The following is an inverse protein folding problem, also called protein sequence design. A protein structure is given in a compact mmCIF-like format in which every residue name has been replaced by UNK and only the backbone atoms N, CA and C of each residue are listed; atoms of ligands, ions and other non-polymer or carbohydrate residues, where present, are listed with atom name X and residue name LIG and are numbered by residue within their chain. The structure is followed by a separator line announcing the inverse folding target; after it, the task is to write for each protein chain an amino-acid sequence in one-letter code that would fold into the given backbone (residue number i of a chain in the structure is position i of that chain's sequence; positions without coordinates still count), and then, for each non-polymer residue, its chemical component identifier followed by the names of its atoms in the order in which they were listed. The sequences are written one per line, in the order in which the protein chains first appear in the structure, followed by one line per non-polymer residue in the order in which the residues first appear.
data_IF_904152021986
#
_entry.id   IF_904152021986
#
_cell.length_a   1.000
_cell.length_b   1.000
_cell.length_c   1.000
_cell.angle_alpha   90.00
_cell.angle_beta   90.00
_cell.angle_gamma   90.00
#
_symmetry.space_group_name_H-M   'P 1'
#
loop_
_entity.id
_entity.type
_entity.pdbx_description
1 polymer ?
#
# COMPACT_ATOMS: atom_id res chain seq x y z
N UNK A 1 -17.98 20.91 5.75
CA UNK A 1 -16.63 21.55 4.73
C UNK A 1 -17.04 21.54 3.20
N UNK A 2 -17.66 20.22 2.72
CA UNK A 2 -18.17 19.62 1.22
C UNK A 2 -19.05 20.72 0.98
N UNK A 3 -20.34 20.78 1.71
CA UNK A 3 -21.65 21.17 1.52
C UNK A 3 -20.95 23.41 1.45
N UNK A 4 -20.16 23.54 1.62
CA UNK A 4 -19.48 24.89 2.15
C UNK A 4 -18.79 25.30 0.50
N UNK A 5 -18.30 23.87 0.66
CA UNK A 5 -17.05 24.55 -0.98
C UNK A 5 -17.96 24.35 -1.82
N UNK A 6 -19.06 23.79 -2.30
CA UNK A 6 -20.28 23.95 -3.26
C UNK A 6 -21.04 24.84 -3.14
N UNK A 7 -21.29 25.77 -1.80
CA UNK A 7 -22.15 26.73 -2.12
C UNK A 7 -20.61 27.95 -2.20
N UNK A 8 -19.47 27.84 -1.58
CA UNK A 8 -18.56 28.96 -2.11
C UNK A 8 -18.34 29.03 -3.91
N UNK A 9 -18.02 27.40 -4.22
CA UNK A 9 -17.96 27.80 -5.98
C UNK A 9 -19.33 28.42 -6.71
N UNK A 10 -20.35 28.05 -6.13
CA UNK A 10 -21.24 28.75 -6.90
C UNK A 10 -21.58 30.18 -6.82
N UNK A 11 -21.36 30.54 -5.43
CA UNK A 11 -21.36 32.33 -5.40
C UNK A 11 -20.02 32.95 -5.46
N UNK A 12 -19.22 32.48 -6.72
CA UNK A 12 -18.71 32.98 -7.30
C UNK A 12 -16.96 33.55 -6.50
N UNK A 13 -16.86 33.23 -5.39
CA UNK A 13 -16.01 33.96 -4.12
C UNK A 13 -14.62 32.71 -4.00
N UNK A 14 -14.08 31.92 -4.92
CA UNK A 14 -13.31 30.83 -5.39
C UNK A 14 -12.77 31.67 -6.00
N UNK A 15 -11.95 31.97 -5.99
CA UNK A 15 -10.71 33.31 -6.61
C UNK A 15 -9.38 32.05 -6.87
N UNK A 16 -9.07 31.54 -7.89
CA UNK A 16 -7.64 30.86 -8.10
C UNK A 16 -7.59 29.49 -7.81
N UNK A 17 -8.71 29.05 -7.61
CA UNK A 17 -8.65 27.58 -6.38
C UNK A 17 -7.35 26.71 -7.16
N UNK A 18 -6.34 26.26 -6.93
CA UNK A 18 -5.35 24.94 -7.57
C UNK A 18 -6.08 23.86 -6.47
N UNK A 19 -7.31 23.80 -5.87
CA UNK A 19 -7.69 22.65 -5.34
C UNK A 19 -9.34 22.67 -5.12
N UNK A 20 -10.24 21.80 -5.58
CA UNK A 20 -11.42 21.61 -4.70
C UNK A 20 -11.71 20.10 -4.74
N UNK A 21 -12.42 20.30 -3.68
CA UNK A 21 -13.15 18.81 -3.02
C UNK A 21 -14.68 19.07 -2.82
N UNK A 22 -15.27 18.15 -3.16
CA UNK A 22 -16.79 18.58 -3.85
C UNK A 22 -17.31 16.69 -3.17
N UNK A 23 -17.59 16.60 -1.88
CA UNK A 23 -18.00 15.51 -1.72
C UNK A 23 -19.60 15.48 -1.03
N UNK A 24 -20.34 15.85 -1.43
CA UNK A 24 -21.79 16.69 -1.33
C UNK A 24 -22.92 16.12 -1.85
N UNK A 25 -22.65 14.22 -2.49
CA UNK A 25 -24.02 14.12 -2.83
C UNK A 25 -24.31 14.50 -4.41
N UNK A 26 -23.31 15.03 -5.17
CA UNK A 26 -23.39 15.24 -6.44
C UNK A 26 -23.60 14.30 -7.21
N UNK A 27 -24.66 14.47 -8.38
CA UNK A 27 -25.14 13.51 -9.50
C UNK A 27 -24.36 14.04 -10.66
N UNK A 28 -24.35 14.97 -10.83
CA UNK A 28 -23.40 16.03 -12.10
C UNK A 28 -22.14 16.61 -11.38
N UNK A 29 -21.08 16.87 -12.35
CA UNK A 29 -19.96 17.67 -11.78
C UNK A 29 -20.78 19.48 -12.14
N UNK A 30 -20.68 20.38 -11.24
CA UNK A 30 -21.22 21.36 -11.64
C UNK A 30 -20.06 22.24 -12.50
N UNK A 31 -20.97 23.28 -13.23
CA UNK A 31 -19.76 24.05 -14.64
C UNK A 31 -19.15 25.37 -14.42
N UNK A 32 -19.86 25.62 -12.53
CA UNK A 32 -18.94 26.42 -12.08
C UNK A 32 -17.60 26.12 -11.70
N UNK A 33 -17.20 24.42 -11.88
CA UNK A 33 -15.56 23.90 -11.81
C UNK A 33 -14.66 24.35 -12.90
N UNK A 34 -15.45 24.60 -13.96
CA UNK A 34 -14.74 25.08 -15.28
C UNK A 34 -14.47 26.43 -15.15
N UNK A 35 -15.01 27.18 -14.04
CA UNK A 35 -14.41 28.78 -14.19
C UNK A 35 -12.96 28.83 -13.69
N UNK A 36 -12.41 27.27 -13.19
CA UNK A 36 -10.92 27.36 -12.57
C UNK A 36 -9.66 26.57 -13.65
N UNK A 37 -10.37 27.12 -14.66
CA UNK A 37 -9.84 26.19 -15.99
C UNK A 37 -7.93 26.69 -15.74
N UNK A 38 -7.44 27.76 -15.61
CA UNK A 38 -6.80 28.32 -15.87
C UNK A 38 -5.55 27.66 -14.33
N UNK A 39 -6.33 27.37 -13.48
CA UNK A 39 -5.41 26.90 -12.44
C UNK A 39 -5.49 25.78 -11.11
N UNK A 40 -6.50 24.91 -11.94
CA UNK A 40 -7.24 23.56 -10.86
C UNK A 40 -6.07 22.61 -11.31
N UNK A 41 -5.66 22.20 -10.48
CA UNK A 41 -4.47 20.75 -10.49
C UNK A 41 -4.97 19.77 -9.69
N UNK A 42 -5.87 20.02 -8.75
CA UNK A 42 -6.31 18.42 -8.02
C UNK A 42 -8.12 18.88 -7.83
N UNK A 43 -8.78 17.26 -8.32
CA UNK A 43 -10.23 17.89 -8.18
C UNK A 43 -10.53 16.70 -7.65
N UNK A 44 -10.88 16.54 -6.18
CA UNK A 44 -11.50 15.57 -5.52
C UNK A 44 -13.34 15.50 -5.64
N UNK A 45 -14.00 14.83 -5.88
CA UNK A 45 -15.41 14.30 -6.19
C UNK A 45 -15.71 12.96 -5.94
N UNK A 46 -14.96 12.69 -4.61
CA UNK A 46 -14.72 11.35 -3.70
C UNK A 46 -16.06 11.29 -3.30
N UNK A 47 -16.83 10.59 -2.84
CA UNK A 47 -18.05 9.90 -2.17
C UNK A 47 -19.36 10.88 -2.68
N UNK A 48 -19.62 10.86 -3.89
CA UNK A 48 -20.62 11.16 -4.71
C UNK A 48 -21.66 10.12 -5.70
N UNK A 49 -22.44 10.75 -6.24
CA UNK A 49 -23.15 9.47 -6.93
C UNK A 49 -23.49 9.56 -8.43
N UNK A 50 -22.02 10.27 -8.82
CA UNK A 50 -21.37 10.65 -10.17
C UNK A 50 -21.49 9.04 -11.41
N UNK A 51 -22.31 8.99 -12.33
CA UNK A 51 -21.75 8.12 -13.16
C UNK A 51 -21.67 8.17 -14.10
N UNK A 52 -20.86 9.56 -14.57
CA UNK A 52 -20.11 10.05 -15.68
C UNK A 52 -19.42 11.61 -15.57
N UNK A 53 -18.64 12.08 -16.63
CA UNK A 53 -17.77 12.81 -16.21
C UNK A 53 -18.14 14.26 -17.54
N UNK A 54 -17.97 15.90 -17.85
CA UNK A 54 -18.70 16.02 -18.95
C UNK A 54 -17.80 16.28 -19.71
N UNK A 55 -17.75 15.99 -20.96
CA UNK A 55 -17.06 16.40 -22.06
C UNK A 55 -16.01 17.41 -22.28
N UNK A 56 -16.57 18.61 -21.37
CA UNK A 56 -15.50 19.77 -20.79
C UNK A 56 -14.49 19.52 -19.75
N UNK A 57 -14.27 18.57 -19.55
CA UNK A 57 -13.17 17.97 -18.65
C UNK A 57 -11.86 18.69 -19.07
N UNK A 58 -11.46 18.11 -20.09
CA UNK A 58 -9.86 18.61 -20.96
C UNK A 58 -9.86 19.85 -20.69
N UNK A 59 -10.97 21.20 -20.50
CA UNK A 59 -10.67 22.20 -20.61
C UNK A 59 -9.99 22.84 -18.99
N UNK A 60 -9.86 21.77 -18.19
CA UNK A 60 -8.98 21.60 -17.09
C UNK A 60 -7.43 21.60 -17.11
N UNK A 61 -6.99 22.39 -18.19
CA UNK A 61 -5.54 21.78 -18.61
C UNK A 61 -4.42 21.63 -17.49
N UNK A 62 -4.73 22.50 -16.50
CA UNK A 62 -3.42 22.03 -15.26
C UNK A 62 -3.98 21.12 -14.54
N UNK A 63 -4.78 20.50 -14.43
CA UNK A 63 -5.28 19.26 -13.74
C UNK A 63 -4.48 18.21 -13.95
N UNK A 64 -3.83 18.01 -13.23
CA UNK A 64 -3.20 16.39 -12.55
C UNK A 64 -3.86 15.25 -11.76
N UNK A 65 -4.47 15.64 -10.88
CA UNK A 65 -5.34 14.96 -9.90
C UNK A 65 -6.62 14.80 -10.32
N UNK A 66 -7.23 13.52 -10.64
CA UNK A 66 -8.69 13.36 -10.50
C UNK A 66 -9.20 12.28 -9.80
N UNK A 67 -9.71 12.45 -8.27
CA UNK A 67 -10.40 11.22 -7.59
C UNK A 67 -12.26 11.23 -8.02
N UNK A 68 -12.18 9.97 -8.52
CA UNK A 68 -14.11 9.70 -8.33
C UNK A 68 -14.23 8.37 -7.90
N UNK A 69 -13.42 8.33 -6.48
CA UNK A 69 -13.82 7.20 -5.62
C UNK A 69 -15.08 7.27 -5.02
N UNK A 70 -15.64 6.03 -4.44
CA UNK A 70 -17.09 5.77 -3.98
C UNK A 70 -18.20 6.56 -5.03
N UNK A 71 -17.98 6.53 -6.04
CA UNK A 71 -19.34 6.60 -6.79
C UNK A 71 -20.29 5.99 -7.98
N UNK A 72 -20.97 5.68 -9.05
CA UNK A 72 -22.22 5.08 -9.48
C UNK A 72 -21.52 4.60 -10.84
N UNK A 73 -20.34 5.39 -11.22
CA UNK A 73 -19.41 4.38 -12.19
C UNK A 73 -19.51 3.11 -13.18
N UNK A 74 -20.31 2.73 -13.69
CA UNK A 74 -19.97 1.30 -14.51
C UNK A 74 -18.98 0.82 -15.96
N UNK A 75 -18.68 2.36 -16.44
CA UNK A 75 -17.25 2.46 -17.48
C UNK A 75 -16.62 3.44 -16.88
N UNK A 76 -15.33 2.90 -17.28
CA UNK A 76 -14.12 3.95 -17.05
C UNK A 76 -14.29 5.58 -17.85
N UNK A 77 -14.60 6.54 -17.93
CA UNK A 77 -15.20 7.68 -18.63
C UNK A 77 -14.18 8.19 -19.54
N UNK A 78 -14.44 8.02 -21.25
CA UNK A 78 -13.46 8.12 -22.32
C UNK A 78 -12.73 9.66 -22.27
N UNK A 79 -13.99 10.70 -21.69
CA UNK A 79 -12.81 12.01 -21.31
C UNK A 79 -11.71 11.90 -20.60
N UNK A 80 -11.68 11.16 -19.98
CA UNK A 80 -10.27 11.33 -19.07
C UNK A 80 -8.65 10.80 -20.04
N UNK A 81 -9.28 10.10 -20.84
CA UNK A 81 -8.11 10.00 -22.05
C UNK A 81 -7.60 11.60 -22.92
N UNK A 82 -8.61 12.40 -22.72
CA UNK A 82 -8.57 13.39 -23.51
C UNK A 82 -7.86 14.76 -22.37
N UNK A 83 -7.52 14.35 -20.79
CA UNK A 83 -6.97 15.42 -20.52
C UNK A 83 -5.61 14.79 -20.02
N UNK A 84 -4.52 16.30 -21.13
CA UNK A 84 -3.06 15.78 -21.06
C UNK A 84 -2.29 15.92 -19.81
N UNK A 85 -2.71 16.39 -18.96
CA UNK A 85 -1.84 17.02 -17.66
C UNK A 85 -2.11 15.98 -16.61
N UNK A 86 -2.76 14.82 -16.76
CA UNK A 86 -3.59 14.23 -16.00
C UNK A 86 -2.54 13.28 -15.53
N UNK A 87 -1.52 12.64 -13.98
CA UNK A 87 -1.19 12.34 -14.00
C UNK A 87 -1.44 11.46 -12.79
N UNK A 88 -2.13 11.52 -11.90
CA UNK A 88 -2.99 10.51 -10.73
C UNK A 88 -4.21 10.50 -10.85
N UNK A 89 -4.94 9.34 -11.19
CA UNK A 89 -5.97 9.07 -11.30
C UNK A 89 -6.95 8.11 -10.53
N UNK A 90 -8.33 8.44 -9.62
CA UNK A 90 -8.58 6.91 -8.68
C UNK A 90 -9.90 7.19 -8.79
N UNK A 91 -10.33 6.02 -9.10
CA UNK A 91 -12.01 5.22 -9.29
C UNK A 91 -12.28 4.62 -8.27
N UNK A 92 -11.76 3.99 -7.47
CA UNK A 92 -11.55 3.26 -6.31
C UNK A 92 -13.19 3.15 -5.61
N UNK A 93 -13.59 1.75 -5.68
CA UNK A 93 -14.81 1.54 -4.89
C UNK A 93 -16.04 1.98 -6.03
N UNK A 94 -16.35 1.73 -7.26
CA UNK A 94 -17.21 2.37 -8.06
C UNK A 94 -17.81 0.94 -8.67
N UNK A 95 -18.53 0.68 -9.59
CA UNK A 95 -19.09 -0.14 -10.43
C UNK A 95 -18.56 -0.95 -11.54
N UNK A 96 -17.04 -0.19 -11.84
CA UNK A 96 -17.03 -0.15 -13.43
C UNK A 96 -16.36 -1.52 -13.87
N UNK A 97 -17.14 -2.13 -14.93
CA UNK A 97 -17.13 -3.21 -15.85
C UNK A 97 -16.41 -3.18 -16.88
N UNK A 98 -16.06 -2.06 -17.71
CA UNK A 98 -14.87 -1.51 -18.81
C UNK A 98 -14.43 -0.34 -18.84
N UNK A 99 -13.55 -0.81 -18.91
CA UNK A 99 -12.46 0.43 -19.22
C UNK A 99 -11.85 0.42 -21.13
N UNK A 100 -12.56 1.46 -21.65
CA UNK A 100 -12.28 1.09 -22.94
C UNK A 100 -11.07 1.61 -23.07
N UNK A 101 -10.79 1.44 -24.82
CA UNK A 101 -9.36 1.27 -25.32
C UNK A 101 -9.15 2.87 -25.36
N UNK A 102 -8.80 3.84 -24.97
CA UNK A 102 -9.24 5.14 -24.86
C UNK A 102 -7.51 5.43 -25.17
N UNK A 103 -6.79 6.54 -25.52
CA UNK A 103 -5.36 7.02 -25.79
C UNK A 103 -5.59 7.54 -23.84
N UNK A 104 -4.59 6.67 -22.88
CA UNK A 104 -4.87 7.52 -21.57
C UNK A 104 -3.69 8.46 -21.51
N UNK A 105 -3.50 9.15 -21.07
CA UNK A 105 -2.68 10.54 -20.12
C UNK A 105 -1.25 9.79 -20.23
N UNK A 106 -0.34 10.35 -21.40
CA UNK A 106 1.13 9.62 -21.61
C UNK A 106 1.87 9.55 -20.08
N UNK A 107 1.70 10.64 -19.11
CA UNK A 107 2.40 11.26 -18.13
C UNK A 107 1.45 10.72 -16.99
N UNK A 108 0.38 10.11 -16.89
CA UNK A 108 -0.31 8.95 -16.32
C UNK A 108 1.06 8.25 -15.24
N UNK A 109 0.97 8.42 -14.08
CA UNK A 109 2.12 7.68 -13.11
C UNK A 109 0.95 6.81 -12.01
N UNK A 110 0.30 7.15 -11.53
CA UNK A 110 -1.03 6.70 -10.73
C UNK A 110 -2.46 6.53 -10.98
N UNK A 111 -2.76 5.05 -11.07
CA UNK A 111 -3.92 4.48 -11.83
C UNK A 111 -4.51 3.34 -10.61
N UNK A 112 -5.79 4.38 -9.79
CA UNK A 112 -6.69 3.10 -8.80
C UNK A 112 -7.74 3.20 -9.39
N UNK A 113 -7.89 1.51 -9.62
CA UNK A 113 -9.36 1.51 -9.88
C UNK A 113 -10.23 0.18 -9.26
N UNK A 114 -9.20 -0.16 -7.78
CA UNK A 114 -9.51 -0.70 -6.80
C UNK A 114 -10.49 -0.90 -5.97
N UNK A 115 -11.66 -2.21 -5.92
CA UNK A 115 -13.06 -2.26 -5.58
C UNK A 115 -14.07 -1.81 -6.65
N UNK A 116 -13.90 -2.92 -8.18
CA UNK A 116 -14.51 -2.26 -8.82
C UNK A 116 -15.29 -3.97 -9.93
N UNK A 117 -15.70 -4.14 -10.99
CA UNK A 117 -15.95 -5.10 -11.76
C UNK A 117 -15.39 -5.77 -12.68
N UNK A 118 -14.00 -5.21 -13.21
CA UNK A 118 -13.20 -5.08 -14.06
C UNK A 118 -12.73 -6.38 -14.63
N UNK A 119 -12.97 -6.96 -15.51
CA UNK A 119 -12.55 -8.40 -16.37
C UNK A 119 -11.51 -8.23 -17.15
N UNK A 120 -11.34 -6.98 -17.62
CA UNK A 120 -10.17 -6.93 -18.54
C UNK A 120 -9.97 -5.53 -18.91
N UNK A 121 -8.25 -5.29 -18.87
CA UNK A 121 -7.79 -3.99 -19.69
C UNK A 121 -7.35 -3.73 -20.73
N UNK A 122 -7.76 -2.26 -21.20
CA UNK A 122 -7.44 -2.45 -22.46
C UNK A 122 -6.04 -2.20 -22.60
N UNK A 123 -5.37 -2.63 -24.13
CA UNK A 123 -4.17 -2.37 -24.64
C UNK A 123 -3.49 -1.08 -24.34
N UNK A 124 -3.98 0.35 -25.35
CA UNK A 124 -3.77 0.78 -24.82
C UNK A 124 -3.17 2.01 -23.68
N UNK A 125 -3.51 0.94 -22.07
CA UNK A 125 -3.16 1.64 -21.15
C UNK A 125 -1.75 1.46 -20.89
N UNK A 126 -0.82 0.18 -21.70
CA UNK A 126 0.55 -0.28 -21.85
C UNK A 126 1.24 0.81 -21.98
N UNK A 127 0.61 2.13 -22.81
CA UNK A 127 1.49 3.15 -23.43
C UNK A 127 1.58 4.49 -22.44
N UNK A 128 1.14 4.00 -21.39
CA UNK A 128 1.47 4.88 -19.92
C UNK A 128 3.20 4.63 -19.20
N UNK A 129 3.46 4.46 -20.44
CA UNK A 129 5.38 3.94 -19.76
C UNK A 129 5.52 4.71 -18.40
N UNK A 130 4.96 6.15 -18.04
CA UNK A 130 5.08 6.85 -16.88
C UNK A 130 4.58 5.81 -15.62
N UNK A 131 3.97 4.72 -15.86
CA UNK A 131 3.19 4.28 -14.62
C UNK A 131 4.16 3.89 -13.38
N UNK A 132 3.76 4.34 -12.60
CA UNK A 132 4.65 3.75 -11.10
C UNK A 132 3.78 3.19 -10.03
N UNK A 133 2.53 3.55 -9.92
CA UNK A 133 1.64 2.90 -9.07
C UNK A 133 0.45 2.64 -9.40
N UNK A 134 -0.04 1.34 -9.69
CA UNK A 134 -1.21 0.55 -10.62
C UNK A 134 -2.44 -0.07 -9.18
N UNK A 135 -2.86 0.24 -9.15
CA UNK A 135 -3.93 -0.38 -7.98
C UNK A 135 -5.33 -1.20 -8.25
N UNK A 136 -5.45 -2.34 -8.69
CA UNK A 136 -6.43 -2.88 -9.56
C UNK A 136 -7.02 -4.39 -8.25
N UNK A 137 -6.94 -4.55 -7.19
CA UNK A 137 -7.53 -5.10 -6.06
C UNK A 137 -8.73 -5.09 -5.91
N UNK A 138 -9.57 -6.38 -5.88
CA UNK A 138 -11.26 -6.11 -5.60
C UNK A 138 -11.55 -6.28 -6.53
N UNK A 139 -11.11 -6.39 -7.90
CA UNK A 139 -12.05 -6.94 -9.32
C UNK A 139 -12.23 -8.28 -9.83
N UNK A 140 -12.46 -9.02 -10.95
CA UNK A 140 -12.60 -9.47 -11.91
C UNK A 140 -11.95 -9.83 -12.47
N UNK A 141 -10.49 -9.55 -12.81
CA UNK A 141 -9.11 -9.84 -13.99
C UNK A 141 -9.14 -11.37 -13.74
N UNK A 142 -8.71 -12.08 -14.96
CA UNK A 142 -7.82 -13.11 -15.05
C UNK A 142 -6.64 -13.12 -15.42
N UNK A 143 -6.44 -12.08 -16.17
CA UNK A 143 -4.69 -11.53 -16.88
C UNK A 143 -4.34 -10.17 -16.82
N UNK A 144 -3.29 -9.87 -17.11
CA UNK A 144 -3.09 -8.44 -17.76
C UNK A 144 -2.29 -8.56 -18.95
N UNK A 145 -2.88 -7.23 -19.31
CA UNK A 145 -2.18 -7.50 -21.02
C UNK A 145 -0.41 -7.45 -21.11
N UNK A 146 -0.13 -8.58 -22.08
CA UNK A 146 1.32 -8.24 -22.48
C UNK A 146 2.03 -7.45 -22.78
N UNK A 147 1.02 -6.25 -23.13
CA UNK A 147 1.70 -5.16 -23.29
C UNK A 147 2.36 -4.09 -21.84
N UNK A 148 1.66 -4.47 -21.05
CA UNK A 148 2.46 -4.16 -19.70
C UNK A 148 3.77 -4.23 -18.99
N UNK A 149 4.16 -5.38 -19.92
CA UNK A 149 5.49 -5.76 -20.24
C UNK A 149 6.73 -4.27 -19.84
N UNK A 150 5.69 -3.26 -20.66
CA UNK A 150 6.96 -2.08 -20.81
C UNK A 150 6.61 -1.06 -19.61
N UNK A 151 5.89 -1.14 -18.72
CA UNK A 151 5.76 -0.47 -17.48
C UNK A 151 7.25 -0.71 -16.87
N UNK A 152 8.48 -0.29 -17.43
CA UNK A 152 9.74 -0.44 -16.44
C UNK A 152 9.44 0.89 -15.74
N UNK A 153 8.65 1.56 -15.31
CA UNK A 153 8.75 2.42 -14.26
C UNK A 153 7.65 1.91 -13.10
N UNK A 154 7.05 0.51 -13.40
CA UNK A 154 6.16 0.56 -12.42
C UNK A 154 7.29 -0.05 -11.23
N UNK A 155 6.48 0.77 -9.69
CA UNK A 155 6.86 0.73 -8.24
C UNK A 155 6.14 -0.29 -7.48
N UNK A 156 4.54 0.00 -7.39
CA UNK A 156 3.70 -0.77 -7.04
C UNK A 156 2.98 -1.41 -7.91
N UNK A 157 2.43 -2.75 -7.76
CA UNK A 157 0.95 -3.30 -8.37
C UNK A 157 0.74 -3.91 -7.25
N UNK A 158 -1.10 -3.61 -6.93
CA UNK A 158 -2.29 -4.84 -6.79
C UNK A 158 -3.15 -5.37 -7.07
N UNK A 159 -3.19 -6.52 -7.35
CA UNK A 159 -3.99 -7.19 -7.94
C UNK A 159 -4.84 -8.20 -6.66
N UNK A 160 -4.29 -8.41 -5.59
CA UNK A 160 -5.15 -9.03 -4.85
C UNK A 160 -6.45 -8.84 -5.25
N UNK A 161 -7.38 -10.15 -4.58
CA UNK A 161 -8.90 -10.71 -5.03
C UNK A 161 -9.62 -10.17 -6.28
N UNK A 162 -9.10 -11.11 -7.06
CA UNK A 162 -9.19 -11.18 -8.52
C UNK A 162 -9.25 -12.65 -8.95
N UNK A 163 -9.26 -12.80 -10.09
CA UNK A 163 -9.59 -14.28 -10.42
C UNK A 163 -8.07 -14.59 -11.52
N UNK A 164 -7.40 -14.13 -10.72
CA UNK A 164 -6.22 -14.42 -11.58
C UNK A 164 -5.79 -16.53 -11.25
N UNK A 165 -5.35 -17.01 -12.46
CA UNK A 165 -4.95 -18.62 -12.44
C UNK A 165 -3.45 -18.80 -12.57
N UNK A 166 -2.80 -17.41 -12.87
CA UNK A 166 -0.90 -17.31 -12.78
C UNK A 166 -0.73 -15.84 -13.08
N UNK A 167 0.62 -15.52 -12.23
CA UNK A 167 1.22 -14.32 -12.72
C UNK A 167 1.61 -14.68 -13.98
N UNK A 168 1.39 -12.98 -14.56
CA UNK A 168 2.29 -13.07 -16.13
C UNK A 168 3.37 -13.17 -16.46
N UNK A 169 4.40 -13.45 -16.98
CA UNK A 169 5.62 -14.01 -16.59
C UNK A 169 6.24 -12.84 -17.09
N UNK A 170 5.87 -12.02 -17.65
CA UNK A 170 7.24 -10.36 -17.97
C UNK A 170 6.84 -10.18 -15.98
N UNK A 171 6.15 -10.22 -14.98
CA UNK A 171 5.83 -9.68 -14.17
C UNK A 171 7.07 -9.42 -13.08
N UNK A 172 7.51 -10.40 -12.93
CA UNK A 172 8.92 -10.53 -11.84
C UNK A 172 9.91 -10.08 -12.90
N UNK A 173 10.18 -9.52 -13.74
CA UNK A 173 11.33 -8.97 -14.66
C UNK A 173 11.52 -7.55 -14.90
N UNK A 174 10.10 -7.41 -13.89
CA UNK A 174 10.04 -5.42 -13.95
C UNK A 174 11.04 -4.87 -13.23
N UNK A 175 12.27 -3.84 -14.05
CA UNK A 175 13.13 -3.73 -12.91
C UNK A 175 12.73 -3.04 -12.36
N UNK A 176 11.72 -2.01 -11.86
CA UNK A 176 11.00 -1.51 -10.82
C UNK A 176 10.40 -1.61 -9.94
N UNK A 177 9.25 -2.68 -9.92
CA UNK A 177 8.60 -3.69 -9.25
C UNK A 177 9.16 -3.98 -7.64
N UNK A 178 8.58 -3.22 -6.93
CA UNK A 178 9.20 -3.97 -5.45
C UNK A 178 8.06 -3.66 -4.78
N UNK A 179 6.94 -3.33 -4.94
CA UNK A 179 5.56 -3.89 -3.94
C UNK A 179 4.80 -4.40 -4.81
N UNK A 180 4.40 -6.00 -4.30
CA UNK A 180 3.40 -6.23 -5.22
C UNK A 180 2.29 -7.38 -4.04
N UNK A 181 0.72 -6.94 -4.35
CA UNK A 181 -0.15 -8.03 -3.94
C UNK A 181 -1.06 -8.60 -4.36
N UNK A 182 -1.22 -10.12 -4.31
CA UNK A 182 -1.82 -10.19 -5.00
C UNK A 182 -2.48 -11.46 -4.37
N UNK A 183 -2.63 -11.41 -3.03
CA UNK A 183 -3.71 -12.33 -2.23
C UNK A 183 -5.14 -12.75 -2.90
N UNK A 184 -5.98 -13.65 -2.09
CA UNK A 184 -6.92 -14.02 -2.54
C UNK A 184 -7.43 -14.05 -3.93
N UNK A 185 -6.42 -14.79 -4.43
CA UNK A 185 -6.77 -15.07 -6.34
C UNK A 185 -6.58 -16.95 -6.51
N UNK A 186 -7.01 -17.42 -7.01
CA UNK A 186 -7.27 -18.80 -7.34
C UNK A 186 -5.64 -19.24 -6.98
N UNK A 187 -4.74 -18.66 -7.66
CA UNK A 187 -3.33 -19.47 -7.99
C UNK A 187 -2.23 -18.99 -6.55
N UNK A 188 -3.07 -18.20 -5.52
CA UNK A 188 -2.18 -18.00 -4.25
C UNK A 188 -3.10 -18.51 -3.53
N UNK A 189 -3.50 -19.36 -2.76
CA UNK A 189 -4.76 -20.05 -1.63
C UNK A 189 -4.32 -19.65 -0.32
N UNK A 190 -4.66 -18.44 0.17
CA UNK A 190 -4.56 -18.55 1.83
C UNK A 190 -4.99 -19.42 2.76
N UNK A 191 -4.63 -20.14 3.66
CA UNK A 191 -4.41 -21.03 4.51
C UNK A 191 -6.22 -20.89 5.03
N UNK A 192 -7.12 -21.52 5.47
CA UNK A 192 -8.35 -21.24 5.96
C UNK A 192 -7.95 -20.97 7.27
N UNK A 193 -8.63 -19.52 7.53
CA UNK A 193 -8.78 -18.95 8.66
C UNK A 193 -9.37 -20.09 9.80
N UNK A 194 -9.81 -20.89 9.72
CA UNK A 194 -9.85 -22.27 10.65
C UNK A 194 -8.81 -23.24 10.89
N UNK A 195 -8.31 -23.15 10.17
CA UNK A 195 -6.99 -24.23 10.18
C UNK A 195 -5.68 -23.41 10.73
N UNK A 196 -5.91 -21.95 11.45
CA UNK A 196 -4.77 -21.64 12.16
C UNK A 196 -5.35 -21.57 13.49
N UNK A 197 -4.26 -22.20 14.19
CA UNK A 197 -4.82 -22.07 15.88
C UNK A 197 -4.67 -20.77 16.59
N UNK A 198 -6.11 -20.25 16.48
CA UNK A 198 -6.25 -18.91 16.92
C UNK A 198 -7.24 -18.68 18.51
N UNK A 199 -6.90 -17.58 19.14
CA UNK A 199 -7.87 -16.98 20.14
C UNK A 199 -8.83 -16.58 19.91
N UNK A 200 -10.60 -16.75 19.85
CA UNK A 200 -11.38 -15.90 19.88
C UNK A 200 -11.23 -15.02 21.02
N UNK A 201 -11.46 -13.43 20.91
CA UNK A 201 -11.84 -12.44 21.47
C UNK A 201 -12.85 -11.67 21.38
N UNK A 202 -13.73 -12.27 22.43
CA UNK A 202 -15.29 -11.81 21.99
C UNK A 202 -14.98 -10.32 21.96
N UNK A 203 -15.87 -9.30 21.25
CA UNK A 203 -15.80 -7.51 21.40
C UNK A 203 -16.14 -7.13 22.82
N UNK A 204 -17.08 -7.25 23.43
CA UNK A 204 -17.34 -7.39 25.10
C UNK A 204 -16.46 -7.67 25.73
N UNK A 205 -15.62 -8.12 25.22
CA UNK A 205 -14.09 -8.10 26.64
C UNK A 205 -12.91 -6.84 26.10
N UNK A 206 -13.46 -6.23 25.46
CA UNK A 206 -12.58 -5.13 25.13
C UNK A 206 -12.88 -3.72 25.58
N UNK A 207 -12.13 -3.06 26.14
CA UNK A 207 -12.71 -1.89 26.46
C UNK A 207 -11.88 -0.51 25.59
N UNK A 208 -11.86 -0.36 24.22
CA UNK A 208 -11.54 1.00 23.86
C UNK A 208 -11.30 2.61 24.40
N UNK A 209 -10.06 2.76 24.47
CA UNK A 209 -9.44 3.86 25.32
C UNK A 209 -8.93 4.43 24.25
N UNK A 210 -8.00 4.91 23.58
CA UNK A 210 -7.45 5.76 22.77
C UNK A 210 -7.01 5.37 21.25
N UNK A 211 -7.05 5.82 20.18
CA UNK A 211 -6.96 5.62 18.79
C UNK A 211 -5.22 6.06 18.63
N UNK A 212 -4.75 4.73 18.15
CA UNK A 212 -2.88 4.88 18.01
C UNK A 212 -2.72 5.09 16.55
N UNK A 213 -3.71 4.55 16.06
CA UNK A 213 -3.43 4.94 14.36
C UNK A 213 -4.92 4.60 13.55
N UNK A 214 -4.92 5.42 12.28
CA UNK A 214 -5.48 4.78 11.72
C UNK A 214 -5.31 4.92 10.14
N UNK A 215 -5.57 4.31 9.41
CA UNK A 215 -4.99 4.00 7.94
C UNK A 215 -6.22 3.64 6.88
N UNK A 216 -5.18 2.92 5.44
CA UNK A 216 -6.32 2.54 4.36
C UNK A 216 -7.00 1.19 5.08
N UNK A 217 -6.16 0.50 6.32
CA UNK A 217 -6.54 -1.20 6.48
C UNK A 217 -7.80 -1.34 7.11
N UNK A 218 -7.17 -0.16 8.11
CA UNK A 218 -8.34 -0.56 9.21
C UNK A 218 -8.22 1.34 10.58
N UNK A 219 -8.58 1.05 11.67
CA UNK A 219 -8.46 1.49 12.97
C UNK A 219 -7.65 1.04 13.93
N UNK A 220 -6.68 1.36 14.78
CA UNK A 220 -5.69 0.51 15.41
C UNK A 220 -6.14 1.84 16.92
N UNK A 221 -6.74 0.89 18.00
CA UNK A 221 -7.00 1.48 18.97
C UNK A 221 -6.12 0.79 19.99
N UNK A 222 -5.59 1.79 21.15
CA UNK A 222 -5.19 1.12 22.66
C UNK A 222 -6.61 0.57 22.91
N UNK A 223 -6.78 -0.63 23.96
CA UNK A 223 -7.60 -1.05 24.34
C UNK A 223 -7.45 -1.98 25.91
N UNK A 224 -8.21 -2.02 26.81
CA UNK A 224 -7.94 -3.06 27.87
C UNK A 224 -9.05 -4.10 27.74
N UNK A 225 -7.51 -5.59 27.60
CA UNK A 225 -8.50 -6.60 27.61
C UNK A 225 -8.79 -7.42 28.62
N UNK A 226 -10.05 -7.59 29.00
CA UNK A 226 -10.78 -8.48 30.44
C UNK A 226 -10.55 -9.80 30.25
N UNK A 227 -9.90 -10.13 29.96
CA UNK A 227 -10.04 -12.00 30.39
C UNK A 227 -11.30 -12.71 31.46
N UNK A 228 -11.91 -13.84 30.92
CA UNK A 228 -12.86 -14.07 31.87
C UNK A 228 -12.70 -14.39 33.09
N UNK A 229 -10.92 -14.94 33.33
CA UNK A 229 -10.95 -15.17 34.88
C UNK A 229 -11.00 -14.07 35.99
N UNK A 230 -11.19 -13.01 35.60
CA UNK A 230 -11.04 -11.56 36.56
C UNK A 230 -9.77 -11.27 37.14
N UNK A 231 -8.73 -11.65 36.77
CA UNK A 231 -7.70 -11.20 37.74
C UNK A 231 -6.62 -10.37 37.08
N UNK A 232 -7.22 -9.56 35.91
CA UNK A 232 -6.01 -8.50 35.74
C UNK A 232 -6.75 -7.87 34.53
N UNK A 233 -6.42 -6.54 33.99
CA UNK A 233 -7.20 -6.19 32.48
C UNK A 233 -5.46 -6.00 31.79
N UNK A 234 -5.13 -6.61 30.67
CA UNK A 234 -3.98 -6.74 29.78
C UNK A 234 -4.50 -5.34 29.01
N UNK A 235 -3.56 -4.64 28.64
CA UNK A 235 -3.11 -3.64 27.78
C UNK A 235 -2.92 -3.98 26.10
N UNK A 236 -4.03 -3.66 25.44
CA UNK A 236 -3.86 -4.67 23.75
C UNK A 236 -3.85 -3.57 22.74
N UNK A 237 -3.64 -3.67 21.55
CA UNK A 237 -3.68 -2.82 20.51
C UNK A 237 -4.41 -3.62 19.85
N UNK A 238 -5.54 -3.02 19.28
CA UNK A 238 -7.09 -3.35 18.92
C UNK A 238 -7.40 -3.03 17.27
N UNK A 239 -6.99 -4.04 16.15
CA UNK A 239 -6.77 -3.20 14.99
C UNK A 239 -8.26 -3.54 14.23
N UNK A 240 -9.08 -3.17 13.94
CA UNK A 240 -10.55 -3.36 13.55
C UNK A 240 -10.70 -2.44 11.90
N UNK A 241 -10.78 -3.63 11.04
CA UNK A 241 -10.57 -3.16 9.61
C UNK A 241 -11.99 -2.83 8.66
N UNK A 242 -11.67 -2.14 7.74
CA UNK A 242 -12.57 -0.57 7.19
C UNK A 242 -12.95 -1.81 6.48
N UNK A 243 -14.25 -1.66 6.16
CA UNK A 243 -14.98 -2.13 4.83
C UNK A 243 -14.75 -3.71 4.74
N UNK A 244 -15.13 -4.02 3.41
CA UNK A 244 -14.75 -5.41 2.79
C UNK A 244 -13.61 -5.56 1.59
N UNK A 245 -13.16 -4.27 1.30
CA UNK A 245 -12.40 -4.01 0.63
C UNK A 245 -11.11 -3.34 1.02
N UNK A 246 -9.86 -3.44 0.85
CA UNK A 246 -8.69 -2.54 1.24
C UNK A 246 -8.05 -2.17 0.01
N UNK A 247 -7.07 -1.02 0.08
CA UNK A 247 -6.18 -0.92 -1.20
C UNK A 247 -5.39 -2.22 -1.85
N UNK A 248 -4.78 -3.56 -0.55
CA UNK A 248 -3.79 -4.25 -0.40
C UNK A 248 -4.96 -5.41 -0.38
N UNK A 249 -5.51 -5.79 -0.40
CA UNK A 249 -6.80 -6.77 -0.26
C UNK A 249 -7.73 -6.89 0.43
N UNK A 250 -8.43 -8.30 0.35
CA UNK A 250 -9.45 -8.22 1.42
C UNK A 250 -8.43 -8.62 2.95
N UNK A 251 -9.34 -8.12 3.72
CA UNK A 251 -9.31 -8.23 5.52
C UNK A 251 -8.54 -9.55 6.11
N UNK A 252 -9.13 -10.48 5.21
CA UNK A 252 -9.25 -11.87 5.46
C UNK A 252 -8.40 -12.05 4.95
N UNK A 253 -7.76 -11.99 4.17
CA UNK A 253 -6.40 -12.35 4.05
C UNK A 253 -4.94 -11.74 4.29
N UNK A 254 -4.97 -10.33 5.21
CA UNK A 254 -4.35 -9.85 5.74
C UNK A 254 -3.50 -10.24 7.45
N UNK A 255 -5.34 -10.69 7.74
CA UNK A 255 -5.27 -11.47 8.78
C UNK A 255 -4.82 -13.04 8.77
N UNK A 256 -4.96 -13.75 7.94
CA UNK A 256 -4.51 -14.92 7.45
C UNK A 256 -3.27 -15.29 7.35
N UNK A 257 -1.99 -14.12 6.60
CA UNK A 257 -0.87 -13.75 6.21
C UNK A 257 -0.02 -13.44 7.56
N UNK A 258 -0.98 -12.27 8.54
CA UNK A 258 -0.13 -11.91 9.98
C UNK A 258 -0.20 -13.58 11.16
N UNK A 259 -1.10 -14.32 10.73
CA UNK A 259 -1.02 -15.57 11.75
C UNK A 259 -0.55 -16.71 11.35
N UNK A 260 -0.22 -16.58 10.16
CA UNK A 260 0.93 -17.79 9.35
C UNK A 260 1.98 -17.29 9.52
N UNK A 261 2.29 -15.75 9.49
CA UNK A 261 3.65 -15.62 9.92
C UNK A 261 4.26 -16.01 11.11
N UNK A 262 3.62 -16.34 11.85
CA UNK A 262 3.96 -16.87 13.42
C UNK A 262 5.08 -15.62 13.95
N UNK A 263 5.43 -16.40 15.00
CA UNK A 263 6.10 -15.34 16.39
C UNK A 263 7.17 -15.07 15.47
N UNK A 264 7.84 -13.83 15.31
CA UNK A 264 9.01 -12.99 15.14
C UNK A 264 9.34 -11.90 15.86
N UNK A 265 10.65 -11.59 16.41
CA UNK A 265 10.98 -10.86 17.71
C UNK A 265 10.62 -9.22 16.65
N UNK A 266 10.74 -9.10 15.53
CA UNK A 266 10.26 -7.84 15.19
C UNK A 266 8.97 -7.85 14.25
N UNK A 267 8.11 -8.64 14.96
CA UNK A 267 6.86 -8.73 14.37
C UNK A 267 5.87 -7.93 16.13
N UNK A 268 4.64 -7.22 15.96
CA UNK A 268 3.91 -7.53 17.03
C UNK A 268 2.91 -9.03 16.79
N UNK A 269 3.38 -9.17 17.93
CA UNK A 269 2.53 -10.51 18.06
C UNK A 269 0.66 -10.12 18.37
N UNK A 270 0.34 -10.80 17.26
CA UNK A 270 -0.96 -11.09 17.37
C UNK A 270 -1.99 -12.66 18.61
N UNK A 271 -2.17 -11.92 19.09
CA UNK A 271 -3.34 -12.43 20.28
C UNK A 271 -3.76 -13.23 20.34
N UNK A 272 -5.14 -12.52 18.97
CA UNK A 272 -6.45 -13.75 18.72
C UNK A 272 -7.01 -12.62 17.85
N UNK A 273 -8.12 -13.19 17.42
CA UNK A 273 -9.31 -12.84 16.37
C UNK A 273 -10.50 -11.70 17.24
N UNK A 274 -10.99 -10.99 16.70
CA UNK A 274 -11.95 -9.96 17.34
C UNK A 274 -13.19 -10.90 17.12
N UNK A 275 -14.17 -11.43 17.86
CA UNK A 275 -15.93 -12.15 17.40
C UNK A 275 -16.80 -10.84 17.94
N UNK A 276 -17.89 -11.43 17.65
CA UNK A 276 -18.90 -10.67 17.93
C UNK A 276 -18.73 -9.24 17.65
N UNK A 277 -17.91 -8.80 17.31
CA UNK A 277 -18.19 -7.18 16.64
C UNK A 277 -19.44 -6.42 16.63
N UNK A 278 -19.87 -5.42 16.89
CA UNK A 278 -21.58 -4.73 16.77
C UNK A 278 -21.94 -4.52 15.89
N UNK A 279 -21.22 -4.03 14.35
CA UNK A 279 -21.48 -3.78 12.97
C UNK A 279 -20.54 -5.05 12.18
N UNK A 280 -20.57 -6.43 12.71
CA UNK A 280 -19.70 -7.37 12.46
C UNK A 280 -18.59 -7.30 11.86
N UNK A 281 -17.52 -6.10 11.97
CA UNK A 281 -16.40 -5.91 11.66
C UNK A 281 -15.97 -7.37 12.03
N UNK A 282 -14.40 -7.30 10.92
CA UNK A 282 -13.21 -8.19 11.67
C UNK A 282 -11.82 -7.56 12.03
N UNK A 283 -11.62 -7.84 12.99
CA UNK A 283 -10.53 -7.42 13.62
C UNK A 283 -9.32 -8.38 14.45
N UNK A 284 -7.86 -7.70 14.80
CA UNK A 284 -7.02 -7.91 15.73
C UNK A 284 -6.97 -7.60 16.46
N UNK A 285 -6.32 -8.56 17.89
CA UNK A 285 -6.04 -8.22 18.99
C UNK A 285 -4.90 -8.50 19.05
N UNK A 286 -3.60 -7.59 19.49
CA UNK A 286 -2.07 -7.47 19.08
C UNK A 286 -1.56 -7.22 20.39
N UNK A 287 -0.46 -7.58 20.62
CA UNK A 287 0.57 -6.73 21.71
C UNK A 287 0.49 -5.39 21.72
N UNK A 288 0.51 -4.77 22.65
CA UNK A 288 0.74 -3.35 22.98
C UNK A 288 1.85 -3.19 22.85
N UNK A 289 2.53 -2.26 22.04
CA UNK A 289 4.17 -1.58 22.23
C UNK A 289 3.83 -0.61 22.88
N UNK A 290 5.36 -0.40 23.93
CA UNK A 290 5.98 0.69 25.16
C UNK A 290 5.83 1.97 24.10
N UNK A 291 5.19 2.99 24.81
CA UNK A 291 5.36 4.05 24.21
C UNK A 291 6.38 4.90 23.57
N UNK A 292 7.98 4.24 23.51
CA UNK A 292 8.89 4.62 22.64
C UNK A 292 8.68 4.71 21.56
N UNK A 293 7.85 3.60 21.00
CA UNK A 293 7.78 3.40 19.56
C UNK A 293 7.34 4.51 18.47
N UNK A 294 8.25 4.85 17.89
CA UNK A 294 7.33 5.60 16.47
C UNK A 294 7.80 5.22 15.49
N UNK A 295 6.82 6.10 14.07
CA UNK A 295 6.62 5.64 13.34
C UNK A 295 7.98 5.91 12.34
N UNK A 296 8.86 5.46 11.78
CA UNK A 296 10.44 5.06 10.93
C UNK A 296 9.92 6.41 9.87
N UNK A 297 8.57 6.53 9.14
CA UNK A 297 8.41 7.44 8.16
C UNK A 297 7.08 7.81 7.99
N UNK A 298 6.50 8.79 7.38
CA UNK A 298 4.80 8.80 6.97
C UNK A 298 4.93 8.09 5.77
N UNK A 299 3.81 8.24 5.03
CA UNK A 299 3.44 7.40 3.77
C UNK A 299 3.67 8.26 2.60
N UNK A 300 3.85 7.74 1.27
CA UNK A 300 4.30 8.44 0.54
C UNK A 300 2.97 9.43 0.09
N UNK A 301 3.35 10.20 -0.67
CA UNK A 301 2.88 11.81 -1.27
C UNK A 301 2.07 11.74 -2.70
N UNK A 302 1.39 12.83 -3.38
CA UNK A 302 0.71 12.64 -4.45
C UNK A 302 2.46 13.33 -5.23
N UNK A 303 3.57 13.91 -4.26
CA UNK A 303 4.84 14.04 -5.56
C UNK A 303 5.27 13.25 -5.13
N UNK A 304 5.86 12.16 -4.63
CA UNK A 304 6.82 11.52 -3.68
C UNK A 304 5.99 9.38 -4.87
N UNK A 305 5.07 10.13 -4.79
CA UNK A 305 4.18 8.59 -5.69
C UNK A 305 3.80 7.33 -4.56
N UNK A 306 5.48 7.05 -4.52
CA UNK A 306 5.71 5.26 -3.70
C UNK A 306 7.05 5.53 -3.05
N UNK A 307 7.46 6.88 -2.96
CA UNK A 307 8.32 6.83 -1.55
C UNK A 307 8.01 7.91 -0.81
N UNK A 308 8.81 6.67 1.17
CA UNK A 308 8.07 7.44 1.87
C UNK A 308 8.45 9.01 2.25
N UNK A 309 7.61 9.83 3.23
CA UNK A 309 8.07 10.81 3.89
C UNK A 309 8.51 11.27 4.77
N UNK A 310 9.87 10.97 5.49
CA UNK A 310 10.80 11.64 5.96
C UNK A 310 10.59 13.07 6.90
N UNK A 311 10.33 13.36 8.26
CA UNK A 311 10.50 14.83 8.68
C UNK A 311 11.94 15.11 8.10
N UNK A 312 12.30 16.17 7.80
CA UNK A 312 13.44 17.12 6.97
C UNK A 312 14.71 17.07 7.65
N UNK A 313 14.64 16.58 9.43
CA UNK A 313 15.11 16.56 10.19
C UNK A 313 15.40 15.60 11.24
N UNK A 314 14.89 14.59 10.30
CA UNK A 314 15.24 13.33 10.99
C UNK A 314 16.25 12.39 10.42
N UNK A 315 17.71 12.15 11.26
CA UNK A 315 18.37 11.22 11.10
C UNK A 315 18.63 10.45 12.00
N UNK A 316 19.49 9.30 11.58
CA UNK A 316 19.99 8.21 12.50
C UNK A 316 21.82 8.08 12.33
N UNK A 317 21.94 7.31 13.36
CA UNK A 317 23.34 6.82 13.76
C UNK A 317 23.37 5.78 12.67
N UNK A 318 24.83 4.98 12.31
CA UNK A 318 24.93 4.08 11.48
C UNK A 318 24.45 2.70 11.90
N UNK A 319 24.67 2.68 13.38
CA UNK A 319 23.97 1.06 14.08
C UNK A 319 22.76 1.41 14.15
N UNK A 320 21.76 2.81 14.07
CA UNK A 320 20.40 2.90 14.16
C UNK A 320 19.64 2.22 12.89
N UNK A 321 20.32 2.74 11.94
CA UNK A 321 20.13 2.52 10.70
C UNK A 321 20.32 0.83 10.01
N UNK A 322 21.63 0.36 10.62
CA UNK A 322 21.95 -0.91 10.46
C UNK A 322 20.79 -1.95 11.16
N UNK A 323 20.73 -1.65 12.66
CA UNK A 323 19.54 -2.12 13.02
C UNK A 323 18.24 -2.30 12.65
N UNK A 324 17.64 -1.43 12.25
CA UNK A 324 16.58 -1.53 11.54
C UNK A 324 16.81 -2.48 9.69
N UNK A 325 17.93 -2.33 9.16
CA UNK A 325 17.74 -2.81 7.89
C UNK A 325 17.86 -4.33 8.31
N UNK A 326 18.85 -4.83 9.40
CA UNK A 326 18.82 -6.15 9.74
C UNK A 326 17.19 -6.93 10.46
N UNK A 327 16.55 -5.96 11.29
CA UNK A 327 15.14 -6.24 11.61
C UNK A 327 14.82 -6.56 10.23
N UNK A 328 14.47 -5.32 8.91
CA UNK A 328 13.67 -6.10 8.07
C UNK A 328 14.02 -7.37 7.16
N UNK A 329 15.54 -7.63 7.01
CA UNK A 329 15.97 -8.64 6.33
C UNK A 329 15.29 -10.07 7.16
N UNK A 330 15.63 -9.91 8.14
CA UNK A 330 15.15 -10.72 9.21
C UNK A 330 14.36 -11.16 9.37
N UNK A 331 13.10 -10.58 9.23
CA UNK A 331 11.80 -10.78 8.69
C UNK A 331 11.41 -10.90 7.51
N UNK A 332 12.27 -10.87 7.00
CA UNK A 332 12.02 -11.26 5.07
C UNK A 332 12.24 -12.83 4.99
N UNK A 333 13.44 -13.08 5.50
CA UNK A 333 13.81 -14.37 5.63
C UNK A 333 12.98 -15.11 6.40
N UNK A 334 12.53 -14.58 7.11
CA UNK A 334 11.47 -15.72 8.04
C UNK A 334 10.14 -16.14 7.58
N UNK A 335 9.75 -14.84 6.54
CA UNK A 335 8.64 -15.46 5.55
C UNK A 335 8.88 -15.60 4.23
N UNK A 336 10.31 -15.54 3.72
CA UNK A 336 9.79 -16.42 2.65
C UNK A 336 10.74 -18.11 2.80
N UNK A 337 11.02 -18.12 4.19
CA UNK A 337 11.50 -19.61 4.51
C UNK A 337 9.77 -20.18 4.67
N UNK A 338 8.94 -19.69 5.03
CA UNK A 338 7.23 -20.25 5.18
C UNK A 338 6.55 -19.80 3.54
N UNK A 339 7.24 -19.80 3.33
CA UNK A 339 6.52 -19.46 1.40
C UNK A 339 5.58 -18.38 1.60
N UNK A 340 5.71 -16.96 2.02
CA UNK A 340 4.97 -16.07 2.16
C UNK A 340 6.04 -14.71 1.77
N UNK A 341 5.22 -14.03 1.26
CA UNK A 341 5.74 -12.59 0.77
C UNK A 341 5.18 -11.36 1.61
N UNK A 342 6.31 -10.88 2.20
CA UNK A 342 5.21 -9.23 3.18
C UNK A 342 5.12 -8.27 2.39
N UNK A 343 4.99 -8.28 0.78
CA UNK A 343 4.27 -7.26 -0.36
C UNK A 343 4.45 -5.58 0.26
N UNK A 344 4.50 -5.03 0.78
CA UNK A 344 4.07 -3.95 1.69
C UNK A 344 5.64 -3.56 2.39
N UNK A 345 6.56 -3.86 1.96
CA UNK A 345 7.82 -3.14 3.15
C UNK A 345 8.27 -1.75 2.81
N UNK A 346 7.76 -0.94 3.94
CA UNK A 346 7.69 0.66 3.47
C UNK A 346 8.50 1.00 5.00
N UNK A 347 8.91 2.14 4.95
CA UNK A 347 9.19 2.28 6.50
C UNK A 347 7.69 3.11 7.32
N UNK A 348 6.89 3.61 6.71
CA UNK A 348 5.85 3.89 7.33
C UNK A 348 5.24 2.66 7.87
N UNK A 349 5.50 1.50 7.48
CA UNK A 349 4.81 0.74 8.38
C UNK A 349 6.11 -0.56 9.05
N UNK A 350 7.08 0.34 9.45
CA UNK A 350 7.91 0.40 10.76
C UNK A 350 7.46 1.16 11.51
N UNK A 351 8.07 0.43 12.63
CA UNK A 351 7.95 1.29 13.91
C UNK A 351 9.53 0.72 14.66
N UNK A 352 9.98 2.22 14.77
CA UNK A 352 11.64 1.90 15.76
C UNK A 352 11.61 2.46 16.84
N UNK A 353 12.22 2.01 18.08
CA UNK A 353 12.67 2.66 19.11
C UNK A 353 14.12 3.56 19.29
N UNK A 354 14.60 4.37 20.09
CA UNK A 354 15.86 5.03 20.14
C UNK A 354 16.53 4.20 20.39
N UNK A 355 16.41 2.71 20.98
CA UNK A 355 17.36 1.72 21.44
C UNK A 355 17.81 0.56 20.08
N UNK A 356 17.29 1.42 18.95
CA UNK A 356 17.86 0.31 17.93
C UNK A 356 16.70 -1.12 17.18
N UNK A 357 15.28 -0.87 18.52
CA UNK A 357 14.23 -1.95 18.29
C UNK A 357 13.78 -1.81 17.52
N UNK A 358 12.73 -2.39 16.34
CA UNK A 358 12.10 -2.21 14.98
C UNK A 358 10.72 -2.92 15.08
N UNK A 359 10.06 -3.06 14.96
CA UNK A 359 8.56 -3.74 14.52
C UNK A 359 8.01 -3.24 13.18
N UNK A 360 7.58 -4.30 12.20
CA UNK A 360 6.86 -4.14 11.20
C UNK A 360 5.45 -4.46 11.53
N UNK A 361 4.67 -3.95 11.02
CA UNK A 361 3.74 -3.42 11.82
C UNK A 361 1.94 -3.94 10.75
N UNK A 362 2.21 -3.87 9.50
CA UNK A 362 1.75 -3.80 8.61
C UNK A 362 1.54 -5.38 7.16
N UNK A 363 0.48 -5.73 7.46
CA UNK A 363 0.53 -7.51 6.63
C UNK A 363 -0.42 -7.09 5.30
N UNK A 364 -1.10 -5.61 5.15
CA UNK A 364 -2.01 -5.61 4.59
C UNK A 364 -1.47 -6.01 2.80
N UNK A 365 -0.09 -6.14 2.39
CA UNK A 365 0.46 -6.55 1.05
C UNK A 365 0.09 -7.95 0.98
N UNK A 366 0.56 -8.68 1.98
CA UNK A 366 1.23 -9.72 2.18
C UNK A 366 0.66 -11.23 1.54
N UNK A 367 1.34 -11.81 0.66
CA UNK A 367 0.66 -12.65 -0.05
C UNK A 367 1.30 -14.17 0.30
N UNK A 368 1.02 -15.34 0.06
CA UNK A 368 1.32 -16.58 -0.32
C UNK A 368 1.68 -17.04 -1.53
N UNK A 369 2.64 -17.50 -1.95
CA UNK A 369 3.51 -17.75 -2.46
C UNK A 369 2.83 -19.45 -3.32
N UNK A 370 2.26 -19.31 -4.75
CA UNK A 370 2.01 -20.27 -5.05
C UNK A 370 2.97 -22.08 -5.18
N UNK A 371 1.91 -22.70 -4.76
CA UNK A 371 3.01 -23.62 -4.57
C UNK A 371 3.27 -24.33 -6.34
N UNK A 372 4.13 -25.30 -6.06
CA UNK A 372 4.61 -26.44 -7.16
C UNK A 372 5.61 -25.44 -8.36
N UNK A 373 6.10 -24.35 -8.40
CA UNK A 373 7.06 -23.21 -9.33
C UNK A 373 8.32 -22.73 -8.42
N UNK A 374 9.12 -23.72 -8.28
CA UNK A 374 10.39 -22.92 -7.36
C UNK A 374 11.11 -22.03 -8.02
N UNK A 375 10.95 -21.66 -9.41
CA UNK A 375 11.51 -20.73 -10.27
C UNK A 375 10.70 -19.12 -9.83
N UNK A 376 9.23 -19.29 -10.03
CA UNK A 376 8.43 -18.45 -9.52
C UNK A 376 8.81 -17.75 -8.15
N UNK A 377 8.82 -18.67 -7.62
CA UNK A 377 9.30 -18.39 -5.81
C UNK A 377 10.57 -17.47 -5.49
N UNK A 378 11.41 -17.98 -6.52
CA UNK A 378 12.51 -17.59 -6.58
C UNK A 378 12.57 -15.94 -7.05
N UNK A 379 11.94 -15.73 -8.26
CA UNK A 379 11.72 -14.65 -8.59
C UNK A 379 10.74 -13.41 -7.82
N UNK A 380 10.18 -14.02 -7.61
CA UNK A 380 9.09 -12.99 -6.31
C UNK A 380 9.99 -12.90 -5.16
N UNK A 381 10.83 -13.66 -4.08
CA UNK A 381 11.96 -13.47 -2.97
C UNK A 381 12.82 -12.40 -3.49
N UNK A 382 12.99 -12.21 -5.03
CA UNK A 382 14.42 -11.27 -5.39
C UNK A 382 13.58 -9.90 -5.55
N UNK A 383 12.43 -9.85 -6.19
CA UNK A 383 11.16 -9.01 -6.53
C UNK A 383 11.18 -8.02 -5.32
N UNK A 384 11.07 -8.91 -4.33
CA UNK A 384 10.97 -8.31 -2.86
C UNK A 384 12.02 -7.40 -2.26
N UNK A 385 13.09 -8.12 -2.38
CA UNK A 385 13.83 -7.59 -1.85
C UNK A 385 14.45 -6.03 -2.42
N UNK A 386 14.04 -5.87 -3.47
CA UNK A 386 13.95 -4.28 -3.86
C UNK A 386 13.13 -3.28 -2.99
N UNK A 387 12.32 -3.51 -2.22
CA UNK A 387 11.00 -2.48 -1.40
C UNK A 387 12.58 -2.76 -0.25
N UNK A 388 13.15 -3.36 0.12
CA UNK A 388 14.72 -3.45 1.01
C UNK A 388 15.85 -2.95 0.75
N UNK A 389 15.97 -2.76 -0.69
CA UNK A 389 16.74 -2.05 -1.27
C UNK A 389 16.87 -0.48 -1.26
N UNK A 390 15.32 -0.11 -1.49
CA UNK A 390 14.69 1.16 -1.55
C UNK A 390 14.63 1.40 0.29
N UNK A 391 14.20 1.36 1.36
CA UNK A 391 14.10 1.34 2.64
C UNK A 391 15.71 1.07 3.22
N UNK A 392 16.95 0.64 2.29
CA UNK A 392 17.96 0.94 2.91
C UNK A 392 18.83 2.43 2.42
N UNK A 393 17.89 2.41 1.17
CA UNK A 393 18.52 3.89 0.23
C UNK A 393 18.25 5.04 1.22
N UNK A 394 16.93 4.79 2.07
CA UNK A 394 16.41 6.02 2.95
C UNK A 394 16.77 6.18 3.81
N UNK A 395 17.31 5.41 4.91
CA UNK A 395 18.00 4.98 5.89
C UNK A 395 19.68 5.07 5.49
N UNK A 396 20.13 5.06 4.93
CA UNK A 396 21.61 5.52 4.32
C UNK A 396 21.59 7.21 4.11
N UNK A 397 20.28 7.90 3.26
CA UNK A 397 20.61 8.64 2.76
C UNK A 397 20.31 9.81 4.22
N UNK A 398 20.18 9.27 5.27
CA UNK A 398 19.77 9.75 6.82
C UNK A 398 20.66 9.35 8.13
N UNK A 399 21.27 8.78 7.46
CA UNK A 399 22.51 8.52 8.35
C UNK A 399 23.76 10.02 8.38
N UNK A 400 23.96 9.97 9.70
CA UNK A 400 24.86 11.25 10.00
C UNK A 400 26.29 10.64 10.54
N UNK A 401 27.10 10.62 8.96
CA UNK A 401 28.11 9.52 9.15
C UNK A 401 29.69 10.04 9.58
N UNK A 402 30.11 9.87 10.67
CA UNK A 402 31.75 10.23 11.46
C UNK A 402 32.46 9.66 10.08
N UNK A 403 33.50 10.03 10.21
CA UNK A 403 35.08 10.03 9.06
C UNK A 403 35.36 7.97 9.37
N UNK A 404 34.82 7.95 10.06
CA UNK A 404 35.94 6.26 11.49
C UNK A 404 34.62 5.45 10.54
N UNK A 405 33.08 5.50 10.33
CA UNK A 405 32.04 5.21 9.71
C UNK A 405 32.15 4.80 8.26
N UNK A 406 32.72 5.43 7.31
CA UNK A 406 32.82 5.85 6.19
C UNK A 406 32.73 4.00 5.27
N UNK A 407 33.76 3.31 5.97
CA UNK A 407 33.58 2.07 5.08
C UNK A 407 32.57 1.32 5.27
N UNK A 408 31.85 1.15 6.55
CA UNK A 408 30.45 0.34 6.97
C UNK A 408 29.28 1.32 6.35
N UNK A 409 29.36 2.52 5.88
CA UNK A 409 28.32 3.38 4.71
C UNK A 409 28.94 2.38 3.25
N UNK A 410 29.85 2.15 2.82
CA UNK A 410 30.40 1.94 1.47
C UNK A 410 29.99 0.61 1.17
N UNK A 411 30.34 0.32 2.16
CA UNK A 411 29.72 -1.56 2.28
C UNK A 411 28.24 -2.01 1.95
N UNK A 412 27.42 -0.87 2.79
CA UNK A 412 25.97 -0.98 2.84
C UNK A 412 25.14 -0.21 1.62
N UNK A 413 26.12 0.62 1.30
CA UNK A 413 25.55 1.53 -0.44
C UNK A 413 26.15 0.29 -1.24
N UNK A 414 26.89 -0.60 -1.43
CA UNK A 414 27.16 -1.40 -2.30
C UNK A 414 25.89 -3.02 -2.20
N UNK A 415 25.68 -3.01 -1.29
CA UNK A 415 24.52 -4.09 -1.14
C UNK A 415 23.27 -3.22 -1.40
N UNK A 416 23.35 -1.94 -1.12
CA UNK A 416 21.98 -1.34 -1.46
C UNK A 416 21.75 -1.08 -2.97
N UNK A 417 22.84 -0.72 -3.39
CA UNK A 417 23.34 -1.12 -5.47
C UNK A 417 22.57 -2.56 -6.07
N UNK A 418 23.26 -3.89 -4.77
CA UNK A 418 23.00 -5.06 -5.69
C UNK A 418 21.31 -5.05 -5.23
N UNK A 419 20.42 -4.47 -4.43
CA UNK A 419 19.09 -4.82 -3.77
C UNK A 419 18.26 -4.21 -4.84
N UNK A 420 18.69 -2.92 -5.14
CA UNK A 420 18.18 -2.31 -6.67
C UNK A 420 18.81 -2.60 -8.11
N UNK A 421 19.54 -3.57 -8.13
CA UNK A 421 19.89 -3.90 -9.59
C UNK A 421 19.17 -5.24 -10.40
N UNK A 422 19.57 -5.67 -10.93
CA UNK A 422 19.02 -6.73 -12.39
C UNK A 422 17.92 -7.28 -11.55
N UNK A 423 16.79 -8.08 -11.43
CA UNK A 423 15.78 -8.62 -11.06
C UNK A 423 16.41 -10.04 -10.76
N UNK A 424 16.60 -10.68 -11.35
CA UNK A 424 17.74 -12.20 -11.49
C UNK A 424 18.74 -12.19 -10.93
N UNK A 425 19.43 -10.89 -10.71
CA UNK A 425 20.58 -11.25 -9.30
C UNK A 425 20.47 -10.25 -8.17
N UNK A 426 19.21 -9.98 -7.77
CA UNK A 426 19.13 -9.45 -6.16
C UNK A 426 19.38 -10.26 -5.43
N UNK A 427 20.32 -10.14 -4.08
CA UNK A 427 20.45 -11.49 -3.20
C UNK A 427 19.42 -11.30 -2.42
N UNK A 428 19.23 -12.60 -2.29
CA UNK A 428 18.23 -13.30 -1.07
C UNK A 428 18.21 -12.78 0.15
N UNK A 429 17.28 -12.23 1.18
CA UNK A 429 17.12 -11.96 2.88
C UNK A 429 18.06 -12.71 3.34
N UNK A 430 18.11 -14.04 3.32
CA UNK A 430 19.22 -15.06 4.39
C UNK A 430 20.71 -14.25 4.08
N UNK A 431 21.08 -14.01 2.87
CA UNK A 431 22.65 -13.35 2.08
C UNK A 431 22.62 -12.51 2.63
N UNK A 432 21.98 -11.29 2.80
CA UNK A 432 21.54 -9.81 3.23
C UNK A 432 21.87 -9.49 4.44
N UNK A 433 21.39 -10.50 5.14
CA UNK A 433 21.20 -10.41 7.13
C UNK A 433 22.76 -10.88 7.30
N UNK A 434 23.60 -11.68 6.44
CA UNK A 434 24.54 -12.46 6.90
C UNK A 434 25.62 -10.97 6.33
N UNK A 435 25.31 -10.46 5.34
CA UNK A 435 26.42 -9.81 5.08
C UNK A 435 25.96 -8.45 6.13
N UNK A 436 24.44 -7.89 6.79
CA UNK A 436 24.70 -6.72 7.53
C UNK A 436 25.50 -7.40 8.54
N UNK A 437 25.08 -8.76 9.31
CA UNK A 437 26.04 -9.02 10.48
C UNK A 437 27.57 -8.79 10.63
N UNK A 438 28.28 -8.55 9.36
CA UNK A 438 29.59 -8.49 9.16
C UNK A 438 29.90 -7.17 8.94
N UNK A 439 29.54 -6.53 8.75
CA UNK A 439 29.63 -5.10 8.89
C UNK A 439 29.87 -4.74 10.05
N UNK A 440 30.71 -3.99 10.45
CA UNK A 440 30.85 -3.41 12.31
C UNK A 440 30.65 -1.51 11.70
N UNK A 441 29.59 -1.18 12.50
CA UNK A 441 29.14 0.42 12.36
C UNK A 441 30.12 0.88 12.80
#
# INVERSE_FOLDING_TARGET
MSQENLQILRSGNLVNATRLDLSCGLTELPREVFEHSETLEILNLTGNALSSLPEDLPRLHKLRILFCSSNEFTTFPEVVGECPSLRMVGFKSNQIELVPDIPFPEHLRWLILTDNRIKTLPESLGHCTQMQKLMLSGNRLRNLPECFAQFTHLELLRIAANEFGHLPSWLTSLPRLAWLAFAGNPMAPAPSSDDIPMRDIPWSTLQLDKLLGEGASGRISRAQWHSKNGCEAQPVAVKVFKGAMTSDGLPENEMAAALAAGSHQNFVDVLGRITQHPEGAHGLVMSLLDEGFMNLAGPPSFESCTRDIYAPSQTFTLETAQSIALSAASVGAHLHARGQMLGDLYAHNILHHEDGRCRITDFGGATFVPQGDPGLKLALERLEVRAFGVLLEELLDRCTVDAVESSAVDQMRILQAHCLGTPAERPLFPDIQALLERIVP
#
